data_IF_593729693977
#
_entry.id   IF_593729693977
#
_cell.length_a   1.000
_cell.length_b   1.000
_cell.length_c   1.000
_cell.angle_alpha   90.00
_cell.angle_beta   90.00
_cell.angle_gamma   90.00
#
_symmetry.space_group_name_H-M   'P 1'
#
loop_
_entity.id
_entity.type
_entity.pdbx_description
1 polymer ?
#
# COMPACT_ATOMS: atom_id res chain seq x y z
N UNK A 1 2.08 1.33 -1.28
CA UNK A 1 2.80 0.33 -2.58
C UNK A 1 3.53 1.41 -3.65
N UNK A 2 4.71 1.20 -4.08
CA UNK A 2 5.05 1.69 -5.28
C UNK A 2 5.37 0.91 -6.85
N UNK A 3 5.16 1.12 -7.74
CA UNK A 3 5.83 1.01 -8.69
C UNK A 3 6.59 1.32 -9.03
N UNK A 4 7.55 -0.14 -9.69
CA UNK A 4 9.47 0.46 -10.32
C UNK A 4 8.71 -0.05 -11.55
N UNK A 5 8.79 1.06 -12.32
CA UNK A 5 9.15 0.93 -14.01
C UNK A 5 10.68 0.77 -14.54
N UNK A 6 10.85 -0.51 -15.02
CA UNK A 6 12.38 -1.03 -15.39
C UNK A 6 12.53 -0.51 -16.67
N UNK A 7 12.01 -0.31 -17.34
CA UNK A 7 12.21 0.82 -18.80
C UNK A 7 12.77 1.81 -18.61
N UNK A 8 11.90 2.65 -17.66
CA UNK A 8 12.60 3.80 -17.44
C UNK A 8 13.07 4.59 -15.82
N UNK A 9 13.21 3.41 -15.57
CA UNK A 9 13.79 3.57 -13.71
C UNK A 9 12.69 4.54 -12.91
N UNK A 10 11.51 4.68 -13.39
CA UNK A 10 10.94 5.69 -12.62
C UNK A 10 9.78 4.82 -11.65
N UNK A 11 10.19 5.28 -10.64
CA UNK A 11 9.28 5.07 -9.31
C UNK A 11 7.63 5.17 -9.11
N UNK A 12 7.02 5.23 -9.30
CA UNK A 12 5.44 5.48 -9.14
C UNK A 12 4.75 5.38 -7.71
N UNK A 13 5.09 6.07 -6.57
CA UNK A 13 3.83 5.85 -5.98
C UNK A 13 2.87 5.83 -6.15
N UNK A 14 2.07 4.46 -5.30
CA UNK A 14 1.26 4.39 -6.03
C UNK A 14 -0.23 5.20 -4.93
N UNK A 15 -0.27 6.39 -4.70
CA UNK A 15 -1.07 7.16 -3.91
C UNK A 15 -2.36 6.51 -4.67
N UNK A 16 -2.91 6.00 -4.21
CA UNK A 16 -3.90 5.01 -4.87
C UNK A 16 -5.34 6.31 -4.95
N UNK A 17 -5.32 7.02 -6.23
CA UNK A 17 -6.46 8.08 -6.22
C UNK A 17 -8.28 6.85 -6.07
N UNK A 18 -8.92 7.48 -5.60
CA UNK A 18 -9.93 7.25 -5.12
C UNK A 18 -10.02 6.45 -3.98
N UNK A 19 -10.45 7.30 -3.13
CA UNK A 19 -11.30 6.89 -2.12
C UNK A 19 -12.18 5.20 -1.80
N UNK A 20 -11.19 4.62 -1.89
CA UNK A 20 -12.00 3.05 -1.82
C UNK A 20 -10.99 2.98 0.24
N UNK A 21 -11.54 3.53 1.46
CA UNK A 21 -11.57 3.52 2.14
C UNK A 21 -11.75 1.99 2.71
N UNK A 22 -11.18 0.77 2.48
CA UNK A 22 -11.56 -0.64 2.62
C UNK A 22 -11.05 -0.73 4.37
N UNK A 23 -12.61 -0.02 5.43
CA UNK A 23 -12.21 0.13 6.36
C UNK A 23 -11.91 -1.06 6.82
N UNK A 24 -11.30 -1.28 7.79
CA UNK A 24 -10.75 -2.52 8.40
C UNK A 24 -11.78 -3.12 9.41
N UNK A 25 -12.97 -4.03 9.50
CA UNK A 25 -13.54 -5.07 9.78
C UNK A 25 -13.37 -5.58 10.93
N UNK A 26 -12.12 -5.68 10.97
CA UNK A 26 -11.68 -6.88 12.51
C UNK A 26 -11.11 -6.62 13.67
N UNK A 27 -11.50 -7.02 14.74
CA UNK A 27 -11.13 -6.34 15.74
C UNK A 27 -9.91 -6.34 16.58
N UNK A 28 -9.27 -7.14 15.86
CA UNK A 28 -7.84 -7.24 15.57
C UNK A 28 -6.98 -6.26 15.15
N UNK A 29 -7.56 -5.26 14.82
CA UNK A 29 -7.56 -4.05 13.53
C UNK A 29 -6.95 -2.84 14.40
N UNK A 30 -6.00 -2.58 14.67
CA UNK A 30 -6.21 -1.15 15.21
C UNK A 30 -7.14 0.29 15.30
N UNK A 31 -6.77 -0.23 13.49
CA UNK A 31 -7.22 0.98 12.75
C UNK A 31 -9.07 1.08 12.47
N UNK A 32 -9.74 -0.49 12.98
CA UNK A 32 -10.99 -0.55 12.89
C UNK A 32 -12.10 0.07 14.44
N UNK A 33 -12.92 0.66 13.77
CA UNK A 33 -14.21 1.39 14.82
C UNK A 33 -14.42 -0.32 15.36
N UNK A 34 -14.04 -1.60 15.38
CA UNK A 34 -14.55 -2.51 16.23
C UNK A 34 -13.15 -2.90 17.55
N UNK A 35 -12.32 -2.38 17.15
CA UNK A 35 -11.13 -2.62 18.25
C UNK A 35 -11.30 -2.24 19.44
N UNK A 36 -11.43 -2.46 20.68
CA UNK A 36 -11.80 -2.98 22.00
C UNK A 36 -10.53 -1.83 22.59
N UNK A 37 -11.09 -0.29 23.50
CA UNK A 37 -10.54 -0.01 24.20
C UNK A 37 -9.76 -0.62 25.31
N UNK A 38 -9.97 -1.64 25.45
CA UNK A 38 -8.90 -2.14 26.46
C UNK A 38 -8.03 -3.08 25.91
N UNK A 39 -7.81 -3.34 24.64
CA UNK A 39 -6.74 -3.91 23.60
C UNK A 39 -5.22 -2.51 24.15
N UNK A 40 -4.72 -3.00 24.87
CA UNK A 40 -3.52 -2.63 25.01
C UNK A 40 -2.27 -3.50 25.18
N UNK A 41 -1.21 -3.21 25.52
CA UNK A 41 0.13 -4.09 25.72
C UNK A 41 -0.42 -4.24 26.65
N UNK A 42 0.78 -5.60 27.10
CA UNK A 42 1.18 -6.67 26.38
C UNK A 42 -0.03 -7.24 25.26
N UNK A 43 -1.06 -7.44 25.39
CA UNK A 43 -1.72 -8.13 24.90
C UNK A 43 -2.40 -7.91 23.16
N UNK A 44 -2.19 -6.24 23.36
CA UNK A 44 -2.02 -6.38 21.48
C UNK A 44 -1.15 -6.48 20.94
N UNK A 45 0.35 -6.38 21.25
CA UNK A 45 1.04 -6.91 20.62
C UNK A 45 1.31 -8.70 19.56
N UNK A 46 0.48 -9.16 20.80
CA UNK A 46 0.11 -10.58 20.53
C UNK A 46 -1.11 -10.82 19.65
N UNK A 47 -2.23 -10.16 19.67
CA UNK A 47 -3.17 -10.26 19.41
C UNK A 47 -3.64 -9.24 17.63
N UNK A 48 -2.55 -8.00 17.91
CA UNK A 48 -3.18 -7.31 16.33
C UNK A 48 -2.32 -7.57 15.17
N UNK A 49 -2.79 -7.86 14.19
CA UNK A 49 -2.68 -7.93 12.76
C UNK A 49 -1.59 -6.45 12.46
N UNK A 50 -1.46 -5.49 12.92
CA UNK A 50 -0.78 -4.49 12.46
C UNK A 50 0.56 -5.01 13.13
N UNK A 51 0.99 -5.73 14.36
CA UNK A 51 1.98 -6.07 15.18
C UNK A 51 2.94 -7.45 14.06
N UNK A 52 1.80 -8.21 14.10
CA UNK A 52 2.11 -9.86 13.25
C UNK A 52 2.58 -9.43 11.70
N UNK A 53 2.56 -8.77 11.01
CA UNK A 53 2.65 -8.03 9.75
C UNK A 53 4.39 -7.37 9.73
N UNK A 54 5.12 -8.25 9.57
CA UNK A 54 6.37 -7.59 9.31
C UNK A 54 7.01 -8.60 8.10
N UNK A 55 7.77 -7.91 6.87
CA UNK A 55 7.56 -6.63 6.33
C UNK A 55 7.05 -6.65 4.76
N UNK A 56 6.13 -6.65 4.05
CA UNK A 56 6.19 -6.75 2.89
C UNK A 56 5.74 -5.53 2.21
N UNK A 57 5.88 -4.22 2.07
CA UNK A 57 5.81 -3.21 1.17
C UNK A 57 6.39 -3.86 -0.10
N UNK A 58 5.18 -4.83 -0.49
CA UNK A 58 5.32 -5.49 -2.37
C UNK A 58 5.38 -3.93 -3.12
N UNK A 59 6.55 -3.92 -3.64
CA UNK A 59 6.93 -2.87 -4.90
C UNK A 59 7.20 -2.93 -6.03
N UNK A 60 6.08 -4.07 -6.97
CA UNK A 60 6.20 -4.45 -8.03
C UNK A 60 7.12 -4.15 -8.88
N UNK A 61 8.23 -4.57 -9.47
CA UNK A 61 8.78 -3.86 -11.06
C UNK A 61 7.84 -5.10 -11.98
N UNK A 62 7.75 -3.45 -12.33
CA UNK A 62 7.16 -3.66 -13.82
C UNK A 62 8.08 -3.56 -15.56
N UNK A 63 7.75 -4.32 -16.18
CA UNK A 63 8.84 -4.52 -16.85
C UNK A 63 8.47 -3.69 -17.99
N UNK A 64 8.19 -2.43 -17.88
CA UNK A 64 7.48 -1.39 -18.87
C UNK A 64 8.02 0.09 -18.75
N UNK A 65 7.20 1.00 -19.11
CA UNK A 65 7.45 2.47 -19.11
C UNK A 65 6.44 3.24 -18.00
N UNK A 66 6.73 3.91 -17.74
CA UNK A 66 5.64 4.60 -16.80
C UNK A 66 4.65 5.38 -17.70
N UNK A 67 3.28 6.10 -17.13
CA UNK A 67 2.33 6.67 -17.59
C UNK A 67 3.10 7.89 -18.52
N UNK A 68 3.86 8.37 -17.59
CA UNK A 68 4.31 9.91 -17.84
C UNK A 68 5.26 9.62 -19.14
N UNK A 69 6.68 8.60 -18.93
CA UNK A 69 6.91 8.08 -20.23
C UNK A 69 6.39 7.78 -21.84
N UNK A 70 5.21 7.05 -21.31
CA UNK A 70 4.69 6.51 -22.54
C UNK A 70 3.60 7.31 -22.92
N UNK A 71 3.15 8.72 -22.33
CA UNK A 71 2.96 9.82 -23.28
C UNK A 71 3.11 10.25 -23.95
N UNK A 72 4.31 11.10 -22.88
CA UNK A 72 5.39 11.67 -23.92
C UNK A 72 6.28 10.91 -24.88
N UNK A 73 6.42 9.44 -25.10
CA UNK A 73 6.82 9.02 -26.61
C UNK A 73 5.27 8.92 -27.35
N UNK A 74 4.19 9.23 -27.03
CA UNK A 74 2.91 9.44 -27.93
C UNK A 74 3.02 10.35 -28.52
N UNK A 75 2.90 11.64 -27.86
CA UNK A 75 3.25 13.01 -28.50
C UNK A 75 4.17 13.32 -28.69
N UNK A 76 5.34 12.45 -29.81
CA UNK A 76 6.41 13.19 -30.48
C UNK A 76 6.01 12.51 -31.86
N UNK A 77 5.18 12.25 -31.82
CA UNK A 77 4.37 11.80 -33.43
C UNK A 77 3.11 13.16 -34.00
#
# INVERSE_FOLDING_TARGET
VRNVYLECGHAINLVRPLHFDVRCEDSNCKFSPFHPENCKPPTCLQTCWQYHRYPEQYSPNINGYCPTCCQAMRGRG
#
